data_IF_011200704172
#
_entry.id   IF_011200704172
#
_cell.length_a   1.000
_cell.length_b   1.000
_cell.length_c   1.000
_cell.angle_alpha   90.00
_cell.angle_beta   90.00
_cell.angle_gamma   90.00
#
_symmetry.space_group_name_H-M   'P 1'
#
loop_
_entity.id
_entity.type
_entity.pdbx_description
1 polymer ?
#
# COMPACT_ATOMS: atom_id res chain seq x y z
N UNK A 1 16.78 -2.34 -24.10
CA UNK A 1 17.76 -3.18 -23.31
C UNK A 1 17.47 -4.20 -23.65
N UNK A 2 18.67 -5.33 -23.31
CA UNK A 2 18.60 -6.97 -23.09
C UNK A 2 18.81 -7.42 -22.05
N UNK A 3 18.55 -7.92 -21.56
CA UNK A 3 18.52 -8.62 -19.87
C UNK A 3 18.15 -9.92 -20.14
N UNK A 4 19.21 -10.95 -19.18
CA UNK A 4 18.30 -12.39 -19.10
C UNK A 4 18.00 -12.34 -17.58
N UNK A 5 17.39 -12.76 -17.01
CA UNK A 5 17.39 -13.38 -15.74
C UNK A 5 17.47 -15.07 -15.94
N UNK A 6 18.81 -15.25 -14.87
CA UNK A 6 18.64 -16.77 -14.92
C UNK A 6 18.20 -17.57 -13.83
N UNK A 7 17.44 -18.52 -14.08
CA UNK A 7 17.45 -19.42 -13.17
C UNK A 7 16.00 -18.99 -12.30
N UNK A 8 15.11 -18.29 -12.68
CA UNK A 8 13.90 -17.48 -11.85
C UNK A 8 13.25 -18.59 -11.78
N UNK A 9 12.62 -18.85 -10.51
CA UNK A 9 10.87 -19.39 -10.07
C UNK A 9 10.27 -18.55 -10.14
N UNK A 10 8.92 -18.27 -11.47
CA UNK A 10 7.69 -17.52 -11.96
C UNK A 10 7.12 -17.98 -10.98
N UNK A 11 6.53 -16.77 -10.02
CA UNK A 11 5.34 -16.78 -9.17
C UNK A 11 3.89 -15.80 -9.67
N UNK A 12 3.33 -16.50 -10.82
CA UNK A 12 2.59 -15.94 -11.42
C UNK A 12 1.17 -16.85 -11.62
N UNK A 13 0.48 -16.82 -10.55
CA UNK A 13 -0.98 -18.07 -10.77
C UNK A 13 -1.27 -17.71 -11.96
N UNK A 14 -1.29 -16.83 -12.52
CA UNK A 14 -2.21 -16.56 -14.02
C UNK A 14 -1.69 -16.88 -15.27
N UNK A 15 0.03 -17.15 -15.07
CA UNK A 15 1.15 -17.84 -16.23
C UNK A 15 0.83 -19.34 -16.23
N UNK A 16 1.22 -19.70 -17.24
CA UNK A 16 1.58 -21.24 -17.67
C UNK A 16 2.59 -21.59 -17.02
N UNK A 17 3.56 -20.61 -16.64
CA UNK A 17 5.03 -20.75 -15.75
C UNK A 17 5.10 -20.52 -14.33
N UNK A 18 3.65 -20.53 -14.06
CA UNK A 18 3.52 -20.43 -12.40
C UNK A 18 4.34 -21.43 -11.86
N UNK A 19 5.08 -21.19 -10.55
CA UNK A 19 5.94 -22.43 -9.77
C UNK A 19 7.33 -22.69 -10.73
N UNK A 20 6.95 -22.47 -11.84
CA UNK A 20 8.13 -23.12 -12.47
C UNK A 20 9.54 -22.46 -12.83
N UNK A 21 10.35 -22.77 -12.34
CA UNK A 21 12.04 -22.31 -12.87
C UNK A 21 12.24 -22.08 -14.10
N UNK A 22 12.74 -21.08 -14.89
CA UNK A 22 12.59 -20.66 -15.93
C UNK A 22 14.01 -19.56 -16.14
N UNK A 23 14.33 -19.56 -17.56
CA UNK A 23 15.37 -18.24 -17.85
C UNK A 23 13.94 -17.39 -18.35
N UNK A 24 14.31 -16.17 -18.07
CA UNK A 24 13.39 -15.07 -18.90
C UNK A 24 14.00 -14.03 -19.79
N UNK A 25 14.40 -14.17 -20.80
CA UNK A 25 14.84 -13.01 -22.08
C UNK A 25 14.00 -11.65 -22.20
N UNK A 26 14.50 -10.48 -21.97
CA UNK A 26 13.85 -9.35 -21.74
C UNK A 26 14.62 -8.46 -22.77
N UNK A 27 13.91 -8.17 -23.65
CA UNK A 27 14.12 -7.34 -25.31
C UNK A 27 13.18 -5.93 -25.27
N UNK A 28 14.14 -4.68 -25.10
CA UNK A 28 12.99 -3.23 -25.62
C UNK A 28 11.75 -3.53 -24.60
N UNK A 29 11.88 -3.72 -22.98
CA UNK A 29 10.53 -3.77 -22.38
C UNK A 29 9.93 -5.12 -22.35
N UNK A 30 9.97 -5.43 -23.12
CA UNK A 30 9.01 -7.10 -23.61
C UNK A 30 10.18 -8.46 -22.84
N UNK A 31 8.87 -9.10 -22.54
CA UNK A 31 8.98 -11.08 -22.38
C UNK A 31 9.55 -11.46 -23.82
N UNK A 32 10.79 -11.63 -24.12
CA UNK A 32 10.71 -12.00 -25.78
C UNK A 32 10.78 -13.74 -25.66
N UNK A 33 11.67 -14.30 -24.41
CA UNK A 33 11.50 -15.55 -24.43
C UNK A 33 11.28 -16.25 -22.81
N UNK A 34 10.35 -17.12 -22.78
CA UNK A 34 10.69 -17.87 -21.40
C UNK A 34 11.11 -19.33 -21.27
N UNK A 35 12.34 -19.97 -21.14
CA UNK A 35 12.53 -21.66 -21.49
C UNK A 35 13.14 -21.90 -20.46
N UNK A 36 13.09 -23.07 -20.45
CA UNK A 36 14.02 -23.82 -19.22
C UNK A 36 15.44 -23.13 -19.17
N UNK A 37 16.31 -23.47 -20.33
CA UNK A 37 17.86 -22.95 -20.42
C UNK A 37 18.04 -21.63 -21.47
N UNK A 38 18.15 -20.89 -21.68
CA UNK A 38 18.41 -19.59 -22.65
C UNK A 38 20.16 -19.41 -22.31
N UNK A 39 20.81 -19.65 -23.58
CA UNK A 39 22.22 -19.38 -23.66
C UNK A 39 22.14 -17.78 -23.41
N UNK A 40 23.43 -18.07 -22.41
CA UNK A 40 24.14 -16.52 -22.50
C UNK A 40 25.15 -16.46 -23.55
N UNK A 41 24.94 -14.92 -23.91
CA UNK A 41 25.82 -14.07 -24.99
C UNK A 41 26.29 -12.69 -24.45
N UNK A 42 27.53 -12.19 -25.08
CA UNK A 42 28.37 -11.12 -24.62
C UNK A 42 27.58 -9.96 -24.66
N UNK A 43 26.35 -9.85 -25.52
CA UNK A 43 25.37 -8.43 -26.28
C UNK A 43 24.06 -8.80 -24.71
N UNK A 44 24.21 -9.72 -23.59
CA UNK A 44 22.97 -9.98 -23.26
C UNK A 44 23.95 -9.15 -21.35
N UNK A 45 23.23 -8.71 -20.82
CA UNK A 45 23.43 -8.24 -19.42
C UNK A 45 22.41 -9.55 -18.34
N UNK A 46 23.04 -10.26 -17.99
CA UNK A 46 22.65 -11.33 -16.71
C UNK A 46 22.33 -10.72 -15.83
N UNK A 47 21.51 -11.21 -15.35
CA UNK A 47 21.26 -11.14 -13.76
C UNK A 47 20.68 -12.41 -12.82
N UNK A 48 21.88 -13.17 -12.06
CA UNK A 48 21.68 -14.94 -11.65
C UNK A 48 22.37 -13.92 -9.94
N UNK A 49 20.69 -14.32 -9.31
CA UNK A 49 20.68 -13.88 -7.93
C UNK A 49 20.40 -15.36 -7.58
N UNK A 50 20.48 -15.25 -5.48
CA UNK A 50 20.49 -16.92 -5.53
C UNK A 50 19.08 -16.51 -5.14
N UNK A 51 18.56 -18.32 -5.18
CA UNK A 51 16.66 -17.90 -5.51
C UNK A 51 16.00 -16.89 -5.91
N UNK A 52 16.52 -16.59 -6.90
CA UNK A 52 15.41 -15.90 -7.82
C UNK A 52 13.89 -16.29 -7.93
N UNK A 53 13.45 -15.33 -7.10
CA UNK A 53 12.12 -15.16 -7.57
C UNK A 53 11.82 -14.20 -8.42
N UNK A 54 10.67 -14.03 -9.85
CA UNK A 54 10.08 -13.48 -10.03
C UNK A 54 8.38 -13.44 -9.86
N UNK A 55 7.87 -12.09 -9.33
CA UNK A 55 6.31 -11.94 -10.10
C UNK A 55 5.54 -10.86 -10.75
N UNK A 56 4.26 -10.45 -10.91
CA UNK A 56 3.76 -9.39 -11.44
C UNK A 56 4.68 -8.60 -10.58
N UNK A 57 5.20 -7.10 -11.19
CA UNK A 57 5.32 -6.29 -10.41
C UNK A 57 4.18 -5.69 -9.40
N UNK A 58 4.57 -5.67 -8.22
CA UNK A 58 4.29 -5.63 -6.84
C UNK A 58 3.26 -3.36 -6.69
N UNK A 59 2.07 -3.45 -6.17
CA UNK A 59 1.20 -2.20 -6.24
C UNK A 59 1.24 -1.99 -4.95
N UNK A 60 1.94 -0.69 -4.48
CA UNK A 60 1.42 -0.19 -2.87
C UNK A 60 -0.09 0.56 -3.13
N UNK A 61 -1.45 0.80 -2.15
CA UNK A 61 -2.13 1.77 -3.01
C UNK A 61 -2.11 2.58 -2.06
N UNK A 62 -1.80 3.10 -0.55
CA UNK A 62 -0.84 3.78 -0.25
C UNK A 62 0.34 3.92 0.59
N UNK A 63 1.07 5.34 -0.29
CA UNK A 63 2.18 5.74 0.12
C UNK A 63 2.52 7.20 0.60
N UNK A 64 2.93 7.67 1.26
CA UNK A 64 3.53 9.26 1.45
C UNK A 64 5.10 9.51 1.05
N UNK A 65 5.38 10.81 0.48
CA UNK A 65 6.32 10.76 0.72
C UNK A 65 6.67 12.55 0.95
N UNK A 66 6.08 12.81 1.46
CA UNK A 66 6.06 14.38 2.28
C UNK A 66 6.26 15.27 1.13
N UNK A 67 6.67 15.25 -0.50
CA UNK A 67 7.04 16.21 -1.12
C UNK A 67 5.83 16.40 -1.80
N UNK A 68 5.29 17.67 -1.96
CA UNK A 68 6.12 19.05 -1.73
C UNK A 68 5.38 19.68 -0.42
N UNK A 69 6.36 19.95 0.57
CA UNK A 69 5.77 20.54 1.22
C UNK A 69 6.71 20.60 2.79
N UNK A 70 6.80 19.09 2.84
CA UNK A 70 7.43 18.00 3.68
C UNK A 70 8.84 17.68 3.44
N UNK A 71 9.60 17.81 2.43
CA UNK A 71 10.86 17.49 1.89
C UNK A 71 11.87 16.61 2.93
N UNK A 72 11.89 17.04 4.46
CA UNK A 72 12.75 16.61 5.00
C UNK A 72 12.03 15.47 5.96
N UNK A 73 10.74 14.82 5.63
CA UNK A 73 10.49 13.53 5.86
C UNK A 73 10.40 12.41 4.85
N UNK A 74 10.52 13.13 3.45
CA UNK A 74 11.01 12.00 1.67
C UNK A 74 10.98 13.27 0.93
N UNK A 75 11.68 12.59 0.15
CA UNK A 75 11.38 13.21 -1.14
C UNK A 75 10.86 12.49 -2.52
N UNK A 76 10.36 12.89 -3.68
CA UNK A 76 9.30 11.90 -4.49
C UNK A 76 10.58 11.29 -4.74
N UNK A 77 11.70 11.39 -5.10
CA UNK A 77 12.64 11.00 -5.75
C UNK A 77 13.70 9.76 -5.13
N UNK A 78 13.45 10.14 -3.67
CA UNK A 78 14.10 8.83 -2.77
C UNK A 78 13.00 8.06 -2.07
N UNK A 79 11.56 7.82 -2.50
CA UNK A 79 10.54 7.91 -2.19
C UNK A 79 10.31 6.29 -3.33
N UNK A 80 10.23 7.04 -4.37
CA UNK A 80 10.32 5.98 -5.70
C UNK A 80 11.63 4.97 -5.49
N UNK A 81 12.98 5.20 -5.43
CA UNK A 81 13.85 4.53 -4.96
C UNK A 81 13.66 3.50 -3.83
N UNK A 82 13.39 4.19 -2.72
CA UNK A 82 12.85 3.34 -1.88
C UNK A 82 11.97 2.07 -1.80
N UNK A 83 10.90 2.51 -2.78
CA UNK A 83 9.63 1.37 -3.09
C UNK A 83 10.61 0.80 -4.48
N UNK A 84 11.55 1.11 -5.62
CA UNK A 84 11.78 0.44 -6.11
C UNK A 84 12.89 -0.93 -5.32
N UNK A 85 13.59 -0.70 -4.98
CA UNK A 85 14.48 -1.32 -3.73
C UNK A 85 13.57 -2.49 -3.07
N UNK A 86 12.41 -1.68 -2.71
CA UNK A 86 11.48 -3.14 -2.06
C UNK A 86 10.23 -3.23 -2.80
N UNK A 87 10.53 -3.59 -4.04
CA UNK A 87 10.10 -4.53 -4.78
C UNK A 87 8.67 -3.56 -5.11
N UNK A 88 8.43 -3.09 -5.26
CA UNK A 88 7.48 -2.23 -5.79
C UNK A 88 7.80 -1.31 -7.30
N UNK A 89 6.74 -1.70 -8.04
CA UNK A 89 6.81 -1.17 -9.76
C UNK A 89 5.78 -0.16 -9.55
N UNK A 90 4.77 0.06 -8.97
CA UNK A 90 3.98 0.87 -8.89
C UNK A 90 3.33 1.43 -7.36
N UNK A 91 3.25 2.76 -7.25
CA UNK A 91 2.44 3.20 -5.97
C UNK A 91 1.74 4.32 -6.36
N UNK A 92 0.91 4.51 -5.22
CA UNK A 92 -0.50 5.49 -5.59
C UNK A 92 0.08 6.13 -4.20
N UNK A 93 0.09 8.12 -4.22
CA UNK A 93 1.08 8.80 -3.76
C UNK A 93 -0.42 9.62 -2.76
N UNK A 94 -0.41 9.64 -1.78
CA UNK A 94 -1.56 10.06 -0.88
C UNK A 94 -1.90 11.47 -1.01
N UNK A 95 -2.81 12.19 -0.90
CA UNK A 95 -2.77 14.15 -1.10
C UNK A 95 -2.63 14.35 0.40
N UNK A 96 -1.46 13.95 1.26
CA UNK A 96 -0.79 14.80 2.42
C UNK A 96 0.11 15.36 1.73
N UNK A 97 0.43 16.05 1.29
CA UNK A 97 1.59 16.87 0.95
C UNK A 97 1.05 18.72 0.99
N UNK A 98 2.16 19.61 1.19
CA UNK A 98 1.60 21.29 1.21
C UNK A 98 2.08 21.57 0.24
N UNK A 99 1.18 22.01 -1.26
CA UNK A 99 0.19 22.08 -0.61
C UNK A 99 -0.81 21.02 -1.08
N UNK A 100 -1.82 20.52 -0.72
CA UNK A 100 -2.85 19.13 -0.92
C UNK A 100 -3.05 18.90 -2.31
N UNK A 101 -2.59 17.44 -2.75
CA UNK A 101 -3.31 17.38 -4.00
C UNK A 101 -5.02 17.40 -4.15
N UNK A 102 -5.20 18.83 -4.84
CA UNK A 102 -7.28 19.22 -4.50
C UNK A 102 -6.44 19.60 -5.94
N UNK A 103 -6.23 19.78 -6.77
CA UNK A 103 -6.32 20.21 -8.30
C UNK A 103 -5.30 19.74 -9.05
N UNK A 104 -5.64 20.47 -10.59
CA UNK A 104 -4.87 19.36 -11.63
C UNK A 104 -3.66 19.88 -11.67
N UNK A 105 -2.79 20.72 -11.07
CA UNK A 105 -1.40 21.24 -11.15
C UNK A 105 -1.07 20.45 -10.12
N UNK A 106 -1.38 20.17 -9.09
CA UNK A 106 -0.69 19.05 -8.33
C UNK A 106 -0.47 17.83 -8.75
N UNK A 107 -1.53 17.26 -9.08
CA UNK A 107 -1.54 15.94 -9.81
C UNK A 107 -0.17 15.72 -10.99
N UNK A 108 -0.28 17.19 -11.86
CA UNK A 108 0.65 17.39 -12.78
C UNK A 108 2.12 17.09 -12.49
N UNK A 109 2.19 18.19 -11.42
CA UNK A 109 3.08 18.09 -10.28
C UNK A 109 4.18 16.77 -10.39
N UNK A 110 3.18 15.91 -9.33
CA UNK A 110 3.64 14.29 -8.71
C UNK A 110 4.01 13.25 -9.66
N UNK A 111 2.84 13.99 -10.86
CA UNK A 111 3.20 12.93 -12.46
C UNK A 111 4.96 13.11 -12.85
N UNK A 112 5.13 14.58 -13.29
CA UNK A 112 5.93 15.31 -13.91
C UNK A 112 7.96 14.90 -13.12
N UNK A 113 7.11 14.99 -11.72
CA UNK A 113 8.30 14.70 -10.63
C UNK A 113 9.06 13.07 -10.60
N UNK A 114 7.61 12.09 -11.32
CA UNK A 114 7.89 10.56 -11.06
C UNK A 114 8.71 10.17 -12.64
N UNK A 115 8.35 11.07 -13.81
CA UNK A 115 8.88 10.75 -14.74
C UNK A 115 10.60 10.40 -15.09
N UNK A 116 10.43 9.42 -15.90
CA UNK A 116 11.54 8.70 -16.36
C UNK A 116 11.87 7.60 -15.06
N UNK A 117 11.11 7.62 -13.69
CA UNK A 117 11.99 6.89 -12.59
C UNK A 117 10.95 5.07 -13.29
N UNK A 118 11.92 4.27 -12.17
CA UNK A 118 11.51 2.91 -12.65
C UNK A 118 10.04 2.28 -12.29
N UNK A 119 10.24 3.10 -10.81
CA UNK A 119 8.46 3.07 -10.38
C UNK A 119 7.62 4.17 -10.85
N UNK A 120 6.79 3.59 -11.46
CA UNK A 120 5.85 4.72 -11.77
C UNK A 120 4.65 4.83 -10.61
N UNK A 121 4.62 6.12 -10.63
CA UNK A 121 3.65 7.00 -9.76
C UNK A 121 2.16 7.27 -10.05
N UNK A 122 1.31 6.99 -9.27
CA UNK A 122 -0.27 7.48 -9.35
C UNK A 122 -0.63 8.20 -8.52
N UNK A 123 -0.85 9.37 -8.84
CA UNK A 123 -1.22 10.55 -7.79
C UNK A 123 -2.83 9.98 -7.25
N UNK A 124 -3.17 10.21 -5.80
CA UNK A 124 -4.43 10.17 -5.14
C UNK A 124 -5.08 11.65 -5.14
N UNK A 125 -6.24 12.22 -6.07
CA UNK A 125 -6.29 13.58 -5.49
C UNK A 125 -7.17 13.42 -3.91
N UNK A 126 -7.21 14.50 -4.06
CA UNK A 126 -8.06 14.60 -2.41
C UNK A 126 -9.56 14.98 -2.92
N UNK A 127 -10.42 14.24 -1.73
CA UNK A 127 -11.41 13.83 -2.22
C UNK A 127 -12.19 15.75 -2.15
N UNK A 128 -11.98 16.46 -1.10
CA UNK A 128 -12.55 17.88 -1.08
C UNK A 128 -11.21 18.73 -0.92
N UNK A 129 -11.34 20.20 -1.10
CA UNK A 129 -10.70 21.13 -1.24
C UNK A 129 -9.70 21.35 0.24
N UNK A 130 -8.76 21.05 -0.12
CA UNK A 130 -7.75 21.37 1.09
C UNK A 130 -7.53 19.79 1.87
N UNK A 131 -8.41 18.82 1.58
CA UNK A 131 -8.44 17.33 2.18
C UNK A 131 -9.52 18.38 3.80
N UNK A 132 -10.42 19.12 3.37
CA UNK A 132 -11.03 19.48 4.72
C UNK A 132 -12.41 18.83 4.98
N UNK A 133 -13.05 18.13 4.27
CA UNK A 133 -14.53 17.24 4.37
C UNK A 133 -15.50 18.37 3.95
N UNK A 134 -15.35 19.79 3.63
CA UNK A 134 -16.41 20.23 3.42
C UNK A 134 -17.07 20.38 1.94
N UNK A 135 -16.12 20.88 1.12
CA UNK A 135 -16.27 20.46 -0.56
C UNK A 135 -16.06 20.11 -1.26
N UNK A 136 -16.30 19.26 -2.52
CA UNK A 136 -15.67 18.71 -3.31
C UNK A 136 -14.75 19.35 -4.26
N UNK A 137 -13.48 18.69 -4.15
CA UNK A 137 -12.67 19.15 -4.73
C UNK A 137 -12.83 19.06 -6.71
N UNK A 138 -11.83 19.69 -7.39
CA UNK A 138 -11.77 18.97 -9.05
C UNK A 138 -11.62 17.94 -9.28
N UNK A 139 -12.34 16.95 -8.89
CA UNK A 139 -12.19 15.88 -8.96
C UNK A 139 -12.04 14.98 -10.57
N UNK A 140 -12.87 15.69 -11.34
CA UNK A 140 -13.26 15.24 -12.71
C UNK A 140 -11.52 15.51 -13.65
N UNK A 141 -11.23 17.10 -13.37
CA UNK A 141 -10.14 17.53 -13.65
C UNK A 141 -8.47 16.84 -13.64
N UNK A 142 -8.59 16.61 -11.99
CA UNK A 142 -7.85 15.67 -11.25
C UNK A 142 -7.39 14.36 -12.30
N UNK A 143 -8.17 13.76 -12.49
CA UNK A 143 -8.82 12.25 -12.89
C UNK A 143 -8.06 12.54 -14.37
N UNK A 144 -8.29 13.31 -15.19
CA UNK A 144 -8.06 13.82 -16.66
C UNK A 144 -6.34 14.17 -16.37
N UNK A 145 -6.26 14.61 -15.57
CA UNK A 145 -4.73 14.41 -15.43
C UNK A 145 -3.65 13.49 -14.75
N UNK A 146 -4.05 12.08 -14.36
CA UNK A 146 -4.11 11.04 -14.11
C UNK A 146 -4.23 10.66 -12.58
N UNK A 147 -5.22 11.54 -11.38
CA UNK A 147 -5.25 10.57 -10.30
C UNK A 147 -6.13 9.34 -10.41
N UNK A 148 -5.88 8.84 -10.06
CA UNK A 148 -6.58 7.11 -10.02
C UNK A 148 -7.63 6.82 -9.09
N UNK A 149 -7.63 7.86 -7.84
CA UNK A 149 -9.07 7.80 -6.64
C UNK A 149 -8.91 9.31 -5.89
N UNK A 150 -9.87 9.64 -5.18
CA UNK A 150 -10.47 10.65 -4.50
C UNK A 150 -10.46 10.20 -2.88
N UNK A 151 -9.37 10.86 -2.22
CA UNK A 151 -9.04 10.47 -0.79
C UNK A 151 -8.77 11.78 0.29
N UNK A 152 -9.11 12.15 1.09
CA UNK A 152 -8.85 12.98 2.15
C UNK A 152 -7.91 12.22 3.10
N UNK A 153 -6.42 11.62 2.74
CA UNK A 153 -5.58 10.73 3.65
C UNK A 153 -6.29 10.81 4.98
N UNK A 154 -6.75 9.86 5.70
CA UNK A 154 -6.83 9.44 6.82
C UNK A 154 -7.85 10.82 7.57
N UNK A 155 -8.12 11.67 6.67
CA UNK A 155 -9.65 12.25 8.01
C UNK A 155 -10.94 11.63 6.90
N UNK A 156 -11.92 11.43 8.03
CA UNK A 156 -13.01 10.51 7.58
C UNK A 156 -14.07 11.96 7.04
N UNK A 157 -14.74 11.20 6.43
CA UNK A 157 -16.12 11.81 5.70
C UNK A 157 -17.34 12.54 7.03
N UNK A 158 -17.46 13.09 7.57
CA UNK A 158 -17.89 13.33 8.68
C UNK A 158 -19.72 13.18 8.16
N UNK A 159 -19.30 13.95 6.84
CA UNK A 159 -21.04 14.72 6.50
C UNK A 159 -21.30 13.43 5.24
N UNK A 160 -22.25 12.79 5.87
CA UNK A 160 -22.86 11.81 5.09
C UNK A 160 -23.31 12.13 3.22
N UNK A 161 -23.92 13.43 3.29
CA UNK A 161 -24.50 13.66 2.14
C UNK A 161 -23.04 14.26 1.64
N UNK A 162 -21.90 14.49 2.04
CA UNK A 162 -21.04 14.79 1.19
C UNK A 162 -20.32 13.35 0.30
N UNK A 163 -19.90 12.45 0.79
CA UNK A 163 -20.05 10.98 0.62
C UNK A 163 -21.00 10.78 -1.01
N UNK A 164 -22.26 10.94 -0.15
CA UNK A 164 -23.50 10.58 -1.48
C UNK A 164 -22.98 11.31 -2.65
N UNK A 165 -22.86 12.74 -2.66
CA UNK A 165 -22.83 13.23 -3.51
C UNK A 165 -21.45 13.36 -4.34
N UNK A 166 -20.20 12.70 -3.45
CA UNK A 166 -18.82 11.81 -4.49
C UNK A 166 -19.32 11.16 -5.12
N UNK A 167 -19.92 9.85 -4.69
CA UNK A 167 -20.33 8.76 -5.27
C UNK A 167 -21.17 8.84 -6.51
N UNK A 168 -22.09 9.69 -5.90
CA UNK A 168 -22.83 10.08 -7.36
C UNK A 168 -21.73 10.75 -8.92
N UNK A 169 -21.71 11.50 -8.07
CA UNK A 169 -20.33 12.40 -9.37
C UNK A 169 -19.52 11.57 -9.57
N UNK A 170 -19.02 10.96 -8.97
CA UNK A 170 -17.83 10.28 -9.61
C UNK A 170 -18.41 9.19 -10.71
N UNK A 171 -19.41 8.23 -10.62
CA UNK A 171 -20.21 7.80 -11.49
C UNK A 171 -20.03 7.68 -12.83
N UNK A 172 -19.78 9.53 -13.26
CA UNK A 172 -20.02 9.71 -14.37
C UNK A 172 -18.46 9.96 -15.35
N UNK A 173 -17.81 9.53 -14.66
CA UNK A 173 -16.60 9.18 -15.16
C UNK A 173 -15.50 8.39 -14.66
N UNK A 174 -16.28 7.04 -14.10
CA UNK A 174 -15.67 6.20 -12.84
C UNK A 174 -15.06 5.96 -12.44
N UNK A 175 -14.96 6.80 -11.66
CA UNK A 175 -14.14 7.36 -10.54
C UNK A 175 -14.01 6.46 -9.20
N UNK A 176 -13.29 6.35 -8.52
CA UNK A 176 -12.99 5.52 -7.21
C UNK A 176 -12.98 6.50 -5.98
N UNK A 177 -14.32 6.63 -4.89
CA UNK A 177 -13.75 7.12 -3.83
C UNK A 177 -13.07 6.40 -2.51
N UNK A 178 -12.07 7.04 -2.19
CA UNK A 178 -11.99 6.22 -0.63
C UNK A 178 -12.22 7.06 0.29
N UNK A 179 -12.85 6.26 1.51
CA UNK A 179 -13.53 6.85 2.86
C UNK A 179 -12.97 6.22 3.99
N UNK A 180 -12.13 6.96 4.83
CA UNK A 180 -11.53 6.28 6.00
C UNK A 180 -11.86 6.17 7.02
N UNK A 181 -12.19 4.60 7.18
CA UNK A 181 -12.88 4.54 8.60
C UNK A 181 -12.98 4.92 9.95
N UNK A 182 -13.35 6.17 10.49
CA UNK A 182 -12.97 6.90 11.72
C UNK A 182 -14.05 7.46 11.67
N UNK A 183 -14.84 7.32 13.17
CA UNK A 183 -16.06 8.07 13.38
C UNK A 183 -15.50 8.86 14.95
N UNK A 184 -14.82 10.23 14.77
CA UNK A 184 -14.31 11.52 15.51
C UNK A 184 -14.87 11.15 17.13
N UNK A 185 -16.17 11.15 16.81
CA UNK A 185 -17.08 11.50 18.20
C UNK A 185 -17.04 10.61 18.94
N UNK A 186 -16.60 9.31 18.82
CA UNK A 186 -16.47 8.25 19.60
C UNK A 186 -14.85 7.36 19.88
N UNK A 187 -13.99 7.99 19.11
CA UNK A 187 -12.85 8.38 19.39
C UNK A 187 -11.76 9.68 19.56
N UNK A 188 -11.96 10.45 20.59
CA UNK A 188 -12.11 11.93 20.57
C UNK A 188 -10.74 11.67 21.53
N UNK A 189 -9.91 12.41 21.11
CA UNK A 189 -8.56 11.98 21.45
C UNK A 189 -7.34 10.76 21.81
N UNK A 190 -8.35 9.94 21.25
CA UNK A 190 -7.84 8.59 21.07
C UNK A 190 -6.35 8.45 20.00
N UNK A 191 -5.73 7.56 20.75
CA UNK A 191 -4.10 7.42 20.51
C UNK A 191 -3.29 5.69 20.16
N UNK A 192 -4.27 5.27 20.64
CA UNK A 192 -4.04 3.47 20.94
C UNK A 192 -5.18 2.70 20.47
N UNK A 193 -4.91 1.71 20.44
CA UNK A 193 -6.30 0.48 20.72
C UNK A 193 -6.86 0.66 21.82
N UNK A 194 -8.38 0.93 22.13
CA UNK A 194 -9.04 0.70 23.43
C UNK A 194 -9.14 -0.24 23.82
N UNK A 195 -8.21 -0.96 24.80
CA UNK A 195 -8.42 -2.01 25.19
C UNK A 195 -7.60 -2.60 26.92
N UNK A 196 -7.68 -3.93 27.79
CA UNK A 196 -7.07 -3.69 28.66
C UNK A 196 -5.53 -3.53 28.72
N UNK A 197 -4.35 -3.12 27.55
CA UNK A 197 -2.96 -2.68 27.63
C UNK A 197 -3.28 -1.50 27.65
N UNK A 198 -3.75 -0.49 26.81
CA UNK A 198 -4.58 1.41 26.56
C UNK A 198 -4.39 1.26 28.24
N UNK A 199 -5.23 0.61 28.71
CA UNK A 199 -6.08 1.09 30.17
C UNK A 199 -4.59 0.59 31.41
N UNK A 200 -4.45 -0.02 30.85
CA UNK A 200 -2.92 -0.17 32.00
C UNK A 200 -2.04 0.91 31.66
N UNK A 201 -1.72 1.25 30.54
CA UNK A 201 -0.75 2.17 30.52
C UNK A 201 -1.19 3.79 30.72
N UNK A 202 -2.63 3.58 30.73
CA UNK A 202 -3.08 5.20 31.24
C UNK A 202 -3.23 5.99 29.74
N UNK A 203 -3.14 5.12 28.57
CA UNK A 203 -3.07 5.46 27.15
C UNK A 203 -4.72 5.60 26.78
N UNK A 204 -4.91 7.14 25.75
CA UNK A 204 -6.60 7.12 25.32
C UNK A 204 -7.02 6.36 24.36
N UNK A 205 -7.37 5.23 24.10
CA UNK A 205 -8.06 4.29 23.23
C UNK A 205 -8.78 5.13 22.41
N UNK A 206 -9.20 4.44 21.41
CA UNK A 206 -9.46 3.97 20.07
C UNK A 206 -10.61 3.04 20.18
N UNK A 207 -11.74 3.30 20.33
CA UNK A 207 -12.79 1.90 20.16
C UNK A 207 -12.91 1.49 18.65
N UNK A 208 -12.87 -0.36 18.23
CA UNK A 208 -13.13 -0.34 17.20
C UNK A 208 -14.55 -0.35 16.94
N UNK A 209 -15.54 0.37 17.75
CA UNK A 209 -16.92 0.86 16.97
C UNK A 209 -16.36 2.14 16.54
N UNK A 210 -15.05 2.93 16.66
CA UNK A 210 -15.14 4.28 15.78
C UNK A 210 -14.93 4.10 14.03
N UNK A 211 -14.01 2.57 14.06
CA UNK A 211 -14.19 2.14 12.20
C UNK A 211 -15.41 1.32 11.96
N UNK A 212 -16.22 0.70 13.08
CA UNK A 212 -17.51 0.29 12.59
C UNK A 212 -18.63 1.02 11.85
N UNK A 213 -18.86 1.95 12.91
CA UNK A 213 -19.74 2.98 12.67
C UNK A 213 -19.50 3.73 11.72
N UNK A 214 -18.69 3.79 11.10
CA UNK A 214 -18.16 4.70 9.54
C UNK A 214 -18.55 3.79 8.63
N UNK A 215 -17.81 2.24 8.70
CA UNK A 215 -18.02 1.66 7.74
C UNK A 215 -19.52 1.32 7.43
N UNK A 216 -20.33 1.20 8.52
CA UNK A 216 -22.13 0.57 8.35
C UNK A 216 -21.95 1.46 7.49
N UNK A 217 -22.31 3.34 7.62
CA UNK A 217 -22.69 3.88 7.44
C UNK A 217 -22.52 4.07 5.97
N UNK A 218 -21.48 4.10 5.57
CA UNK A 218 -21.01 4.12 4.29
C UNK A 218 -21.45 3.15 2.95
N UNK A 219 -21.09 2.00 4.09
CA UNK A 219 -21.96 1.13 3.12
C UNK A 219 -23.89 1.34 2.86
N UNK A 220 -24.42 1.66 3.70
CA UNK A 220 -25.70 1.96 3.41
C UNK A 220 -25.73 3.35 2.26
N UNK A 221 -24.92 4.02 2.09
CA UNK A 221 -24.69 4.93 1.90
C UNK A 221 -24.46 4.52 0.11
N UNK A 222 -23.26 3.62 0.09
CA UNK A 222 -23.23 2.97 -1.03
C UNK A 222 -24.12 2.57 -1.90
N UNK A 223 -25.09 1.19 -1.26
CA UNK A 223 -25.85 0.73 -1.44
C UNK A 223 -27.20 1.64 -2.22
N UNK A 224 -26.91 2.91 -1.22
CA UNK A 224 -28.41 3.88 -1.99
C UNK A 224 -28.14 4.53 -3.39
N UNK A 225 -26.06 4.79 -3.35
CA UNK A 225 -25.97 5.86 -4.52
C UNK A 225 -25.17 4.52 -5.53
N UNK A 226 -25.32 3.66 -5.39
CA UNK A 226 -23.97 3.14 -6.66
C UNK A 226 -22.66 3.98 -6.48
N UNK A 227 -22.19 3.47 -7.33
CA UNK A 227 -20.70 4.10 -7.50
C UNK A 227 -19.01 2.87 -7.05
N UNK A 228 -17.97 3.59 -6.93
CA UNK A 228 -17.19 2.71 -6.36
C UNK A 228 -16.27 3.22 -4.94
N UNK A 229 -16.06 2.60 -3.83
CA UNK A 229 -15.94 2.38 -3.00
C UNK A 229 -14.73 1.89 -2.28
N UNK A 230 -13.81 1.97 -1.78
CA UNK A 230 -12.81 1.73 -0.75
C UNK A 230 -12.57 2.04 0.47
N UNK A 231 -12.13 1.19 1.30
CA UNK A 231 -12.26 1.40 2.43
C UNK A 231 -10.43 0.61 2.80
N UNK A 232 -10.04 2.12 2.97
CA UNK A 232 -8.62 1.96 3.03
C UNK A 232 -8.47 1.15 4.30
N UNK A 233 -7.38 0.41 4.70
CA UNK A 233 -7.05 0.77 6.20
C UNK A 233 -7.36 -0.39 7.07
N UNK A 234 -8.33 -1.36 6.72
CA UNK A 234 -9.32 -1.83 7.91
C UNK A 234 -8.69 -2.43 8.91
N UNK A 235 -8.68 -2.08 10.42
CA UNK A 235 -8.06 -2.75 11.58
C UNK A 235 -8.43 -3.99 12.31
N UNK A 236 -10.32 -4.09 12.39
CA UNK A 236 -11.25 -5.04 13.11
C UNK A 236 -11.91 -6.26 12.56
N UNK A 237 -12.10 -7.21 13.22
CA UNK A 237 -12.51 -8.31 12.75
C UNK A 237 -13.83 -7.73 12.11
N UNK A 238 -15.02 -7.23 13.11
CA UNK A 238 -16.10 -6.94 12.25
C UNK A 238 -16.17 -5.86 11.15
N UNK A 239 -15.28 -5.10 11.41
CA UNK A 239 -14.95 -4.79 8.92
C UNK A 239 -14.77 -5.47 8.35
N UNK A 240 -14.15 -6.43 8.39
CA UNK A 240 -14.45 -7.74 7.63
C UNK A 240 -15.40 -8.47 7.69
N UNK A 241 -16.35 -8.39 8.41
CA UNK A 241 -17.47 -9.20 8.46
C UNK A 241 -18.50 -8.45 7.79
N UNK A 242 -18.60 -7.20 7.91
CA UNK A 242 -19.11 -5.75 7.48
C UNK A 242 -18.82 -5.58 6.14
N UNK A 243 -17.87 -5.76 5.28
CA UNK A 243 -17.55 -5.72 3.94
C UNK A 243 -17.20 -7.16 3.70
N UNK A 244 -17.32 -8.45 4.14
CA UNK A 244 -18.06 -9.45 3.04
C UNK A 244 -19.01 -9.56 3.06
N UNK A 245 -20.21 -9.39 4.07
CA UNK A 245 -21.64 -9.30 3.60
C UNK A 245 -21.89 -7.96 2.89
N UNK A 246 -21.28 -6.67 2.37
CA UNK A 246 -21.21 -5.94 1.34
C UNK A 246 -21.12 -6.76 0.37
N UNK A 247 -19.91 -7.11 -0.05
CA UNK A 247 -19.86 -7.78 -1.28
C UNK A 247 -20.72 -9.40 -2.01
N UNK A 248 -21.10 -9.55 -0.71
CA UNK A 248 -21.82 -10.71 -0.84
C UNK A 248 -23.76 -10.33 -1.57
N UNK A 249 -23.92 -8.72 -1.22
CA UNK A 249 -25.21 -8.38 -2.12
C UNK A 249 -24.48 -7.37 -3.16
N UNK A 250 -23.53 -7.70 -3.72
CA UNK A 250 -23.53 -7.17 -4.71
C UNK A 250 -22.71 -5.43 -4.83
N UNK A 251 -22.59 -5.12 -3.83
CA UNK A 251 -21.49 -3.53 -3.65
C UNK A 251 -20.63 -3.96 -3.97
N UNK A 252 -20.37 -2.77 -4.98
CA UNK A 252 -19.27 -2.36 -5.55
C UNK A 252 -17.95 -1.44 -4.35
N UNK A 253 -17.63 -2.45 -3.76
CA UNK A 253 -16.63 -1.85 -2.58
C UNK A 253 -15.77 -3.00 -2.52
N UNK A 254 -14.40 -2.48 -2.02
CA UNK A 254 -12.88 -3.14 -2.13
C UNK A 254 -12.37 -2.71 -0.62
N UNK A 255 -11.62 -3.40 0.25
CA UNK A 255 -10.69 -2.70 0.91
C UNK A 255 -9.64 -2.73 0.86
N UNK A 256 -8.39 -2.39 1.89
CA UNK A 256 -7.11 -2.81 2.51
C UNK A 256 -6.86 -2.92 3.89
N UNK A 257 -5.75 -3.40 4.07
CA UNK A 257 -5.01 -3.27 5.32
C UNK A 257 -3.94 -3.14 5.12
N UNK A 258 -3.59 -2.35 6.23
CA UNK A 258 -2.04 -2.21 6.37
C UNK A 258 -1.22 -3.04 7.17
N UNK A 259 0.59 -3.40 6.65
CA UNK A 259 0.95 -4.39 7.11
C UNK A 259 1.24 -4.33 8.47
N UNK A 260 1.22 -3.46 9.18
CA UNK A 260 1.54 -3.34 10.68
C UNK A 260 0.37 -3.94 11.07
N UNK A 261 -0.96 -3.92 11.02
CA UNK A 261 -2.13 -4.47 11.69
C UNK A 261 -2.50 -6.43 11.11
N UNK A 262 -1.43 -6.38 10.10
CA UNK A 262 -1.72 -8.29 10.33
C UNK A 262 -0.47 -8.58 11.09
N UNK A 263 0.69 -8.46 11.23
CA UNK A 263 2.36 -8.63 11.91
C UNK A 263 2.26 -8.19 13.46
N UNK A 264 2.08 -7.36 14.14
CA UNK A 264 1.58 -6.79 15.40
C UNK A 264 0.53 -6.33 15.89
N UNK A 265 0.52 -6.52 17.35
CA UNK A 265 -0.55 -6.29 18.33
C UNK A 265 -0.24 -4.94 19.07
N UNK A 266 -1.41 -4.52 19.58
CA UNK A 266 -1.28 -3.92 21.20
C UNK A 266 -0.33 -4.05 22.16
N UNK A 267 -0.07 -5.45 22.24
CA UNK A 267 0.90 -5.53 23.25
C UNK A 267 2.08 -4.83 23.06
N UNK A 268 2.49 -4.65 21.89
CA UNK A 268 3.63 -3.71 21.42
C UNK A 268 4.00 -2.29 22.26
N UNK A 269 2.65 -1.65 22.65
CA UNK A 269 2.41 -0.37 23.45
C UNK A 269 3.73 -0.45 24.67
N UNK A 270 3.58 -1.49 25.30
CA UNK A 270 4.50 -1.49 26.53
C UNK A 270 5.65 -0.85 26.58
N UNK A 271 6.11 -0.81 25.68
CA UNK A 271 7.59 -0.24 25.45
C UNK A 271 7.51 1.39 25.38
N UNK A 272 6.50 1.92 25.33
CA UNK A 272 6.01 3.57 25.17
C UNK A 272 7.06 3.98 23.89
N UNK A 273 7.16 2.92 22.80
CA UNK A 273 7.71 3.74 21.90
C UNK A 273 6.32 4.38 20.42
N UNK A 274 6.85 5.64 20.29
CA UNK A 274 6.24 6.29 19.89
C UNK A 274 5.59 6.58 18.36
N UNK A 275 6.95 4.83 17.34
CA UNK A 275 6.78 4.56 16.02
C UNK A 275 5.49 3.55 16.33
N UNK A 276 5.23 2.90 17.31
CA UNK A 276 3.91 1.89 17.51
C UNK A 276 2.71 2.87 17.26
N UNK A 277 2.90 4.09 17.34
CA UNK A 277 1.55 5.57 16.82
C UNK A 277 1.32 5.87 15.77
N UNK A 278 -0.10 3.79 15.39
CA UNK A 278 -0.18 4.20 13.89
C UNK A 278 -1.82 4.97 13.87
N UNK A 279 -2.28 4.54 12.90
CA UNK A 279 -3.75 5.21 12.40
C UNK A 279 -4.38 4.23 11.45
N UNK A 280 -4.86 3.45 11.41
CA UNK A 280 -5.56 2.63 12.65
C UNK A 280 -4.53 2.12 13.45
N UNK A 281 -5.01 1.99 14.51
CA UNK A 281 -3.91 1.11 15.73
C UNK A 281 -3.96 0.48 15.83
N UNK A 282 -2.89 -0.89 15.96
CA UNK A 282 -2.42 -1.52 16.22
C UNK A 282 -4.11 -2.18 17.01
N UNK A 283 -4.50 -3.57 16.94
CA UNK A 283 -5.71 -3.76 17.73
C UNK A 283 -4.81 -5.43 18.04
N UNK A 284 -5.81 -6.53 18.69
CA UNK A 284 -5.80 -7.57 19.26
C UNK A 284 -5.89 -8.66 18.49
N UNK A 285 -4.80 -9.50 18.53
CA UNK A 285 -4.66 -10.95 18.07
C UNK A 285 -5.50 -11.34 17.22
N UNK A 286 -6.89 -11.34 17.96
CA UNK A 286 -8.29 -11.81 17.40
C UNK A 286 -8.68 -10.98 16.11
N UNK A 287 -8.42 -9.63 15.95
CA UNK A 287 -8.12 -8.54 14.72
C UNK A 287 -7.15 -9.20 13.55
N UNK A 288 -6.57 -9.11 14.01
CA UNK A 288 -5.02 -9.61 13.27
C UNK A 288 -5.28 -11.28 12.37
N UNK A 289 -5.83 -12.03 13.40
CA UNK A 289 -6.41 -13.18 12.60
C UNK A 289 -7.69 -13.12 11.58
N UNK A 290 -8.78 -12.27 12.40
CA UNK A 290 -9.32 -11.71 11.08
C UNK A 290 -9.15 -11.11 9.72
N UNK A 291 -8.10 -10.28 9.83
CA UNK A 291 -7.85 -9.63 8.85
C UNK A 291 -6.31 -10.78 8.06
N UNK A 292 -5.70 -11.36 8.57
CA UNK A 292 -5.47 -12.31 7.97
C UNK A 292 -6.30 -13.33 6.82
N UNK A 293 -7.26 -13.97 8.03
CA UNK A 293 -8.65 -15.02 7.25
C UNK A 293 -9.28 -13.78 5.74
N UNK A 294 -9.60 -12.84 6.02
CA UNK A 294 -9.84 -11.78 5.07
C UNK A 294 -9.19 -11.47 3.86
N UNK A 295 -7.57 -11.65 3.83
CA UNK A 295 -6.97 -11.53 2.72
C UNK A 295 -7.14 -12.71 1.83
N UNK A 296 -6.86 -13.59 2.87
CA UNK A 296 -6.54 -14.95 2.24
C UNK A 296 -7.99 -15.78 1.39
N UNK A 297 -9.17 -15.47 2.21
CA UNK A 297 -10.49 -16.01 1.17
C UNK A 297 -11.19 -14.51 0.71
N UNK A 298 -10.24 -13.26 -0.11
CA UNK A 298 -10.39 -12.33 -0.84
C UNK A 298 -11.52 -11.35 -0.39
N UNK A 299 -11.80 -11.53 0.76
CA UNK A 299 -12.33 -10.42 1.53
C UNK A 299 -11.82 -9.42 1.46
N UNK A 300 -10.32 -9.00 2.04
CA UNK A 300 -9.96 -8.05 1.92
C UNK A 300 -8.93 -8.12 0.42
N UNK A 301 -9.44 -7.35 -0.51
CA UNK A 301 -8.69 -6.58 -1.81
C UNK A 301 -6.95 -6.81 -1.92
N UNK A 302 -6.31 -6.36 -0.61
CA UNK A 302 -4.99 -6.58 -1.12
C UNK A 302 -4.38 -5.43 0.27
N UNK A 303 -3.26 -5.83 0.49
CA UNK A 303 -2.47 -5.21 1.70
C UNK A 303 -1.67 -3.67 1.21
N UNK A 304 -0.96 -3.01 1.84
CA UNK A 304 -0.06 -1.86 1.73
C UNK A 304 0.94 -1.61 2.68
N UNK A 305 1.51 -1.04 2.70
CA UNK A 305 2.69 -0.62 3.44
C UNK A 305 2.39 0.55 5.02
N UNK A 306 1.39 1.45 4.05
CA UNK A 306 0.99 2.79 4.65
C UNK A 306 2.21 3.51 4.98
N UNK A 307 2.87 3.70 4.28
CA UNK A 307 3.95 3.89 4.28
C UNK A 307 4.15 5.52 4.27
N UNK A 308 4.11 6.29 5.71
CA UNK A 308 4.41 7.40 6.28
C UNK A 308 5.40 7.85 6.79
N UNK A 309 6.54 8.25 6.39
CA UNK A 309 7.89 8.49 6.74
C UNK A 309 7.67 9.88 7.85
N UNK A 310 8.12 10.59 9.05
CA UNK A 310 7.62 11.00 9.56
C UNK A 310 9.19 11.95 10.39
N UNK A 311 9.36 12.86 10.06
CA UNK A 311 10.68 13.37 10.81
C UNK A 311 10.95 12.88 12.42
N UNK A 312 12.18 13.05 12.97
CA UNK A 312 12.50 12.70 14.31
C UNK A 312 11.89 13.43 15.42
N UNK A 313 11.66 14.68 15.14
CA UNK A 313 11.32 15.70 16.36
C UNK A 313 9.99 15.39 16.40
N UNK A 314 9.12 14.50 15.02
CA UNK A 314 7.80 14.65 15.51
C UNK A 314 7.68 13.00 16.05
N UNK A 315 8.60 12.42 16.06
CA UNK A 315 8.43 10.87 17.01
C UNK A 315 9.60 10.67 18.10
N UNK A 316 10.91 11.68 18.15
CA UNK A 316 11.36 11.44 19.53
C UNK A 316 9.96 12.50 20.56
N UNK A 317 9.42 12.54 20.82
CA UNK A 317 8.24 13.40 22.09
C UNK A 317 8.12 12.12 23.16
N UNK A 318 7.22 12.77 23.61
CA UNK A 318 6.11 12.15 24.72
C UNK A 318 4.98 11.51 23.59
N UNK A 319 4.66 10.28 23.67
CA UNK A 319 3.81 9.41 22.88
C UNK A 319 2.37 10.01 22.65
N UNK A 320 2.10 11.07 24.04
CA UNK A 320 0.95 12.03 23.83
C UNK A 320 0.78 13.25 22.40
N UNK A 321 2.22 13.66 22.43
CA UNK A 321 2.64 14.52 21.18
C UNK A 321 2.74 13.63 19.82
N UNK A 322 3.81 12.67 20.43
CA UNK A 322 4.03 12.00 19.23
C UNK A 322 2.93 11.91 17.90
N UNK A 323 3.23 11.99 16.09
CA UNK A 323 2.43 12.15 15.15
C UNK A 323 2.24 10.57 14.58
N UNK A 324 1.45 10.31 14.45
CA UNK A 324 1.01 9.06 13.80
C UNK A 324 1.60 8.35 12.44
N UNK A 325 2.18 7.33 12.16
CA UNK A 325 2.97 6.93 10.91
C UNK A 325 3.94 6.57 11.30
N UNK A 326 4.08 5.67 10.49
CA UNK A 326 5.78 4.63 10.19
C UNK A 326 5.75 4.25 8.70
N UNK A 327 7.14 4.67 8.31
CA UNK A 327 7.95 3.60 7.01
C UNK A 327 7.61 2.27 6.77
N UNK A 328 6.71 1.97 6.01
CA UNK A 328 6.41 0.10 5.44
C UNK A 328 7.29 -0.32 4.32
N UNK A 329 7.27 0.38 3.35
CA UNK A 329 7.87 -0.33 2.24
C UNK A 329 9.00 -0.89 2.59
N UNK A 330 10.06 -0.92 2.98
CA UNK A 330 11.04 -1.78 2.95
C UNK A 330 11.29 -3.30 3.64
N UNK A 331 10.07 -3.78 4.39
CA UNK A 331 9.73 -4.55 5.13
C UNK A 331 8.38 -5.14 4.98
N UNK A 332 7.72 -4.62 3.43
CA UNK A 332 5.94 -4.80 3.39
C UNK A 332 6.39 -6.22 3.15
N UNK A 333 7.21 -6.74 1.78
CA UNK A 333 6.92 -8.20 1.44
C UNK A 333 7.55 -9.20 2.49
N UNK A 334 8.52 -9.23 3.21
CA UNK A 334 9.13 -9.40 4.52
C UNK A 334 8.20 -9.80 5.62
N UNK A 335 7.27 -8.82 5.60
CA UNK A 335 5.97 -8.93 6.69
C UNK A 335 4.72 -9.68 6.04
N UNK A 336 4.45 -9.69 4.74
CA UNK A 336 3.37 -10.28 4.50
C UNK A 336 3.38 -11.58 4.44
N UNK A 337 4.65 -12.39 3.72
CA UNK A 337 5.47 -13.67 3.09
C UNK A 337 5.71 -14.14 4.59
N UNK A 338 5.99 -13.91 5.61
CA UNK A 338 6.53 -14.17 7.00
C UNK A 338 4.91 -14.77 7.69
N UNK A 339 3.80 -14.24 7.18
CA UNK A 339 2.39 -14.72 7.92
C UNK A 339 1.38 -15.19 6.95
N UNK A 340 1.77 -14.94 5.56
CA UNK A 340 1.04 -15.63 4.58
C UNK A 340 1.26 -16.67 3.84
N UNK A 341 2.85 -16.68 3.54
CA UNK A 341 3.46 -17.15 2.34
C UNK A 341 3.85 -16.76 1.23
N UNK A 342 4.44 -17.30 0.18
CA UNK A 342 4.79 -16.28 -0.90
C UNK A 342 3.51 -16.23 -1.67
N UNK A 343 2.36 -17.12 -2.24
CA UNK A 343 1.39 -16.69 -3.16
C UNK A 343 0.53 -15.94 -2.83
N UNK A 344 0.61 -15.53 -1.34
CA UNK A 344 -0.92 -15.50 -0.54
C UNK A 344 0.03 -14.02 -0.55
N UNK A 345 1.28 -13.57 -0.30
CA UNK A 345 2.22 -12.78 0.07
C UNK A 345 1.79 -11.42 -1.89
N UNK A 346 2.28 -12.27 -2.79
CA UNK A 346 2.31 -11.74 -3.97
C UNK A 346 0.76 -11.33 -4.66
N UNK A 347 0.27 -11.97 -3.85
CA UNK A 347 -1.54 -11.59 -4.15
C UNK A 347 -1.94 -10.83 -3.56
N UNK A 348 -1.69 -10.24 -2.21
CA UNK A 348 -2.30 -9.27 -1.60
C UNK A 348 -1.62 -8.01 -1.75
N UNK A 349 -0.32 -8.40 -2.72
CA UNK A 349 1.08 -7.22 -3.34
C UNK A 349 0.04 -6.67 -4.65
N UNK A 350 -0.55 -7.53 -5.42
CA UNK A 350 -1.06 -7.28 -6.42
C UNK A 350 -2.74 -7.63 -6.57
N UNK A 351 -3.65 -7.81 -5.52
CA UNK A 351 -5.12 -7.63 -5.77
C UNK A 351 -5.39 -6.28 -6.05
N UNK A 352 -4.66 -5.20 -5.62
CA UNK A 352 -5.62 -3.93 -5.77
C UNK A 352 -5.32 -3.40 -6.78
N UNK A 353 -4.76 -3.87 -8.08
CA UNK A 353 -4.32 -3.28 -9.45
C UNK A 353 -5.21 -2.99 -10.19
N UNK A 354 -6.33 -4.06 -10.25
CA UNK A 354 -7.67 -3.66 -11.22
C UNK A 354 -8.47 -2.61 -10.74
N UNK A 355 -8.22 -2.59 -9.11
CA UNK A 355 -9.69 -1.81 -8.57
C UNK A 355 -8.84 -0.40 -8.47
N UNK A 356 -7.82 -0.20 -8.96
CA UNK A 356 -7.11 1.03 -9.13
C UNK A 356 -6.71 1.41 -10.66
N UNK A 357 -6.97 0.88 -11.53
CA UNK A 357 -6.71 1.21 -12.87
C UNK A 357 -5.51 0.87 -13.21
N UNK A 358 -4.38 -0.09 -13.05
CA UNK A 358 -2.88 0.09 -12.34
C UNK A 358 -2.90 -1.57 -13.63
N UNK A 359 -1.84 -0.67 -14.69
CA UNK A 359 -2.03 -2.11 -15.89
C UNK A 359 -1.32 -2.95 -14.87
N UNK A 360 -1.81 -4.76 -15.52
CA UNK A 360 -1.20 -5.88 -14.92
C UNK A 360 -1.38 -6.56 -15.96
N UNK A 361 -0.28 -7.13 -16.57
CA UNK A 361 0.24 -8.52 -17.30
C UNK A 361 0.88 -9.49 -16.80
N UNK A 362 0.50 -10.75 -17.18
CA UNK A 362 0.66 -11.84 -17.06
C UNK A 362 2.38 -12.10 -17.44
N UNK A 363 3.34 -12.94 -16.52
CA UNK A 363 4.71 -13.34 -16.73
C UNK A 363 4.58 -14.51 -18.24
N UNK A 364 4.43 -14.07 -19.51
CA UNK A 364 4.41 -14.77 -20.40
C UNK A 364 5.06 -13.93 -21.85
N UNK A 365 5.29 -14.73 -22.72
CA UNK A 365 5.96 -14.15 -24.00
C UNK A 365 4.95 -13.40 -24.82
N UNK A 366 5.89 -12.03 -25.09
CA UNK A 366 5.25 -10.79 -26.15
C UNK A 366 4.58 -9.79 -24.83
N UNK A 367 4.17 -10.26 -23.66
CA UNK A 367 3.81 -9.15 -22.90
C UNK A 367 5.10 -7.70 -21.76
N UNK A 368 4.54 -7.08 -21.54
CA UNK A 368 5.48 -5.90 -20.90
C UNK A 368 6.32 -6.85 -19.56
N UNK A 369 7.60 -6.25 -19.54
CA UNK A 369 8.01 -7.08 -17.86
C UNK A 369 8.54 -5.81 -17.08
N UNK A 370 6.79 -5.92 -16.03
CA UNK A 370 6.76 -5.20 -15.04
C UNK A 370 6.93 -6.15 -14.14
N UNK A 371 8.38 -6.38 -13.56
CA UNK A 371 8.70 -7.94 -12.66
C UNK A 371 8.80 -7.07 -11.15
N UNK A 372 8.55 -7.57 -10.17
CA UNK A 372 9.70 -7.74 -9.35
C UNK A 372 10.47 -8.73 -8.87
N UNK A 373 11.60 -9.06 -8.29
CA UNK A 373 12.40 -9.69 -7.54
C UNK A 373 12.95 -9.85 -6.40
N UNK A 374 12.87 -10.81 -6.06
CA UNK A 374 13.04 -11.37 -4.84
C UNK A 374 13.36 -12.66 -4.21
N UNK A 375 13.94 -13.18 -3.18
CA UNK A 375 13.41 -14.22 -2.66
C UNK A 375 12.85 -14.16 -1.23
N UNK A 376 12.37 -15.55 -1.07
CA UNK A 376 11.00 -16.05 -0.44
C UNK A 376 11.52 -16.31 0.78
N UNK A 377 12.73 -16.85 0.93
CA UNK A 377 13.20 -17.91 1.93
C UNK A 377 14.17 -17.57 3.21
N UNK A 378 14.68 -16.31 2.55
CA UNK A 378 15.77 -15.42 3.40
C UNK A 378 15.20 -14.94 4.74
N UNK A 379 15.63 -15.37 5.54
CA UNK A 379 15.60 -15.01 7.04
C UNK A 379 15.97 -14.21 7.44
N UNK A 380 15.82 -12.45 8.30
CA UNK A 380 16.43 -11.74 8.43
C UNK A 380 15.52 -10.68 9.68
N UNK A 381 16.76 -9.85 10.31
CA UNK A 381 16.05 -8.86 11.24
C UNK A 381 15.62 -7.48 10.48
N UNK A 382 14.75 -6.91 10.45
CA UNK A 382 14.66 -5.85 10.41
C UNK A 382 15.30 -4.55 11.16
N UNK A 383 16.39 -4.00 10.24
CA UNK A 383 17.08 -3.25 10.83
C UNK A 383 17.62 -1.71 10.23
N UNK A 384 18.31 -1.15 10.71
CA UNK A 384 18.17 0.89 10.19
C UNK A 384 19.47 0.82 8.91
N UNK A 385 20.29 -0.28 8.80
CA UNK A 385 20.50 -0.65 7.36
C UNK A 385 19.79 -0.98 6.22
N UNK A 386 18.43 -1.44 6.81
CA UNK A 386 17.77 -2.00 5.42
C UNK A 386 16.75 -0.88 5.12
N UNK A 387 17.09 0.19 5.73
CA UNK A 387 15.99 1.67 5.68
C UNK A 387 16.98 2.79 4.82
N UNK A 388 16.08 2.75 3.59
CA UNK A 388 16.86 3.74 2.39
C UNK A 388 15.59 5.16 2.68
N UNK A 389 14.16 4.47 2.93
CA UNK A 389 14.05 5.71 3.28
C UNK A 389 14.52 7.04 4.44
N UNK A 390 14.28 8.96 3.83
CA UNK A 390 15.04 9.30 4.73
C UNK A 390 14.59 9.70 6.26
N UNK A 391 13.39 9.04 6.40
CA UNK A 391 12.83 8.99 7.95
C UNK A 391 12.97 7.50 8.29
N UNK A 392 13.75 7.51 9.71
CA UNK A 392 13.81 6.43 10.43
C UNK A 392 12.57 5.71 11.03
N UNK A 393 11.87 6.44 11.16
CA UNK A 393 10.16 6.11 12.27
C UNK A 393 9.85 4.87 11.78
N UNK A 394 10.19 3.69 11.97
CA UNK A 394 9.26 1.93 11.69
C UNK A 394 9.25 1.76 13.00
N UNK A 395 7.63 0.82 12.79
CA UNK A 395 7.52 0.12 13.61
C UNK A 395 7.79 -1.29 13.99
N UNK A 396 8.73 -1.34 12.60
CA UNK A 396 9.07 -3.08 11.91
C UNK A 396 10.75 -3.20 12.97
N UNK A 397 11.12 -2.23 13.60
CA UNK A 397 12.53 -2.21 13.92
C UNK A 397 12.61 -3.72 14.88
N UNK A 398 14.32 -4.33 14.73
CA UNK A 398 14.10 -5.50 15.23
C UNK A 398 13.17 -7.16 14.88
N UNK A 399 12.24 -6.86 13.97
CA UNK A 399 11.36 -8.22 13.74
C UNK A 399 11.92 -8.95 12.53
N UNK A 400 11.56 -10.38 13.05
CA UNK A 400 12.57 -11.46 12.48
C UNK A 400 11.44 -11.63 11.63
N UNK A 401 11.86 -11.20 10.10
CA UNK A 401 10.82 -11.08 8.88
C UNK A 401 11.53 -12.30 7.52
N UNK A 402 10.58 -12.92 7.24
CA UNK A 402 11.07 -14.15 6.20
C UNK A 402 10.89 -13.69 4.33
N UNK A 403 11.62 -13.55 3.79
CA UNK A 403 11.56 -12.94 2.78
C UNK A 403 12.51 -11.16 2.12
N UNK A 404 13.08 -11.50 1.12
CA UNK A 404 13.11 -9.92 0.44
C UNK A 404 13.45 -9.64 -0.33
N UNK A 405 13.06 -8.53 -1.06
CA UNK A 405 12.81 -8.16 -2.36
C UNK A 405 14.11 -7.39 -2.71
N UNK A 406 14.72 -8.34 -4.06
CA UNK A 406 16.31 -7.68 -4.75
C UNK A 406 15.71 -6.47 -5.37
N UNK A 407 14.61 -6.41 -5.58
CA UNK A 407 14.24 -4.87 -6.80
C UNK A 407 13.21 -5.24 -7.30
N UNK A 408 13.42 -3.99 -8.65
CA UNK A 408 12.41 -4.43 -9.84
C UNK A 408 13.05 -4.16 -11.34
N UNK A 409 12.25 -4.43 -12.19
CA UNK A 409 12.67 -4.36 -13.64
C UNK A 409 11.35 -3.22 -13.81
N UNK A 410 11.08 -2.51 -14.29
CA UNK A 410 10.18 -1.76 -14.93
C UNK A 410 10.71 -0.67 -15.44
N UNK A 411 9.45 0.39 -16.59
CA UNK A 411 9.94 1.32 -17.12
C UNK A 411 11.36 0.91 -18.09
N UNK A 412 11.54 -0.12 -18.04
CA UNK A 412 12.46 -0.60 -19.12
C UNK A 412 14.03 -0.34 -17.82
N UNK A 413 13.93 -0.41 -16.74
CA UNK A 413 14.62 0.14 -15.77
C UNK A 413 14.46 -1.21 -15.26
N UNK A 414 16.24 -1.80 -14.97
CA UNK A 414 16.32 -2.32 -13.82
C UNK A 414 16.89 -1.84 -12.42
N UNK A 415 16.28 -2.01 -11.43
CA UNK A 415 17.08 -1.47 -10.25
C UNK A 415 17.08 -2.30 -9.39
N UNK A 416 18.26 -2.74 -8.36
CA UNK A 416 18.96 -3.61 -7.45
C UNK A 416 19.30 -3.21 -6.24
N UNK A 417 18.95 -3.30 -5.41
CA UNK A 417 19.32 -3.39 -3.96
C UNK A 417 19.94 -4.19 -3.25
N UNK A 418 21.18 -3.92 -3.52
CA UNK A 418 22.72 -4.63 -3.44
C UNK A 418 23.29 -4.82 -2.29
#
# INVERSE_FOLDING_TARGET
MKLLLKSATIVDASSKHHLKKRDVLIENGKISKIAGTIPSSEKIKEVSLKNLHISQGWFDCSVSFGEPGFEERETIQNGLKTAAYSGFTSVAVNANSFPVTDNKGQVKFLKSKADGNAVSLYPIGALTVGSKGTDLAELYDMQNEGAISFYDYKNPIANANLLKIALQYTQNFDGLVQSFPFEKSVAKYGMVNEEATSTRLGLKGIPALSEELQIIRDLYILEYTGGKLHIPTISTKKSVELIKDAKKKGLNITCSVAIFNLILTDDVLECFDTNYKLLPPLRTKEDTKALLKGLKDGTIDGATSDHNPIDIEHKKTEFEHALFGSIGLEGCFGSLNTVLGIEEAVRALTGLKNTFGIPSEKIEEGNRAELTLFNPDENWEFSEKDIVSTSKSTALLGMKLKGKPYGILSNNKLELNK
#
